data_IF_010539269845
#
_entry.id   IF_010539269845
#
_cell.length_a   1.000
_cell.length_b   1.000
_cell.length_c   1.000
_cell.angle_alpha   90.00
_cell.angle_beta   90.00
_cell.angle_gamma   90.00
#
_symmetry.space_group_name_H-M   'P 1'
#
loop_
_entity.id
_entity.type
_entity.pdbx_description
1 polymer ?
#
# COMPACT_ATOMS: atom_id res chain seq x y z
N UNK A 1 -29.65 23.26 -17.42
CA UNK A 1 -29.62 21.58 -17.35
C UNK A 1 -28.23 21.77 -16.46
N UNK A 2 -27.46 21.96 -16.49
CA UNK A 2 -26.00 21.95 -15.69
C UNK A 2 -25.71 22.38 -14.36
N UNK A 3 -26.61 23.32 -14.31
CA UNK A 3 -26.49 24.18 -13.17
C UNK A 3 -27.41 23.49 -11.95
N UNK A 4 -28.24 23.02 -12.58
CA UNK A 4 -29.29 22.18 -11.52
C UNK A 4 -28.53 21.41 -11.01
N UNK A 5 -28.11 20.43 -11.97
CA UNK A 5 -26.99 19.36 -11.19
C UNK A 5 -26.01 19.52 -10.40
N UNK A 6 -25.08 20.38 -10.54
CA UNK A 6 -24.43 21.13 -9.67
C UNK A 6 -24.91 21.34 -7.92
N UNK A 7 -26.11 21.84 -8.25
CA UNK A 7 -27.13 22.62 -6.69
C UNK A 7 -27.23 21.04 -6.32
N UNK A 8 -27.92 19.97 -6.92
CA UNK A 8 -28.19 18.65 -6.55
C UNK A 8 -27.50 18.13 -5.86
N UNK A 9 -26.52 17.94 -6.58
CA UNK A 9 -24.64 17.14 -5.91
C UNK A 9 -24.31 17.69 -4.53
N UNK A 10 -24.55 19.00 -4.80
CA UNK A 10 -24.45 19.58 -3.71
C UNK A 10 -24.95 19.88 -2.22
N UNK A 11 -26.79 19.50 -2.48
CA UNK A 11 -27.35 19.24 -1.33
C UNK A 11 -27.35 17.90 -1.12
N UNK A 12 -26.96 16.94 -1.80
CA UNK A 12 -26.69 15.37 -1.45
C UNK A 12 -26.06 15.75 -0.31
N UNK A 13 -24.72 15.76 -0.80
CA UNK A 13 -22.89 16.03 -0.38
C UNK A 13 -23.69 16.35 1.03
N UNK A 14 -24.32 17.51 1.44
CA UNK A 14 -24.55 18.11 2.66
C UNK A 14 -25.33 17.45 3.35
N UNK A 15 -26.27 16.74 3.06
CA UNK A 15 -27.45 16.05 3.89
C UNK A 15 -26.56 14.44 3.92
N UNK A 16 -25.97 14.36 3.40
CA UNK A 16 -24.91 13.36 3.55
C UNK A 16 -24.09 13.27 4.86
N UNK A 17 -22.91 14.36 4.87
CA UNK A 17 -22.56 14.98 5.24
C UNK A 17 -22.95 15.84 6.91
N UNK A 18 -24.13 15.43 6.55
CA UNK A 18 -24.95 16.30 8.00
C UNK A 18 -25.82 14.93 8.14
N UNK A 19 -25.90 14.62 7.96
CA UNK A 19 -26.64 13.15 9.05
C UNK A 19 -25.40 12.09 9.30
N UNK A 20 -24.71 11.82 8.49
CA UNK A 20 -22.90 11.20 8.95
C UNK A 20 -22.22 12.09 10.31
N UNK A 21 -22.70 13.22 10.33
CA UNK A 21 -22.43 14.39 11.70
C UNK A 21 -23.39 13.89 12.76
N UNK A 22 -24.62 13.28 12.45
CA UNK A 22 -25.74 13.31 13.34
C UNK A 22 -25.78 11.69 14.52
N UNK A 23 -24.97 11.14 13.12
CA UNK A 23 -24.72 9.82 14.02
C UNK A 23 -23.47 9.71 15.24
N UNK A 24 -23.85 9.51 16.37
CA UNK A 24 -23.29 9.60 17.66
C UNK A 24 -21.94 9.22 17.28
N UNK A 25 -20.84 9.37 17.32
CA UNK A 25 -19.64 8.74 17.47
C UNK A 25 -18.72 8.72 16.15
N UNK A 26 -19.48 9.00 14.55
CA UNK A 26 -19.20 8.80 13.70
C UNK A 26 -17.66 9.25 13.07
N UNK A 27 -17.13 10.63 13.36
CA UNK A 27 -15.84 11.09 13.40
C UNK A 27 -14.47 10.73 13.90
N UNK A 28 -14.96 10.53 15.51
CA UNK A 28 -13.96 9.91 16.49
C UNK A 28 -14.12 8.37 15.77
N UNK A 29 -15.00 7.03 15.58
CA UNK A 29 -14.88 6.01 15.91
C UNK A 29 -14.01 6.22 14.61
N UNK A 30 -14.13 6.63 13.36
CA UNK A 30 -13.27 6.58 12.16
C UNK A 30 -11.60 6.55 12.87
N UNK A 31 -11.75 7.76 13.27
CA UNK A 31 -9.75 7.76 13.94
C UNK A 31 -9.83 6.98 14.84
N UNK A 32 -10.61 6.56 15.68
CA UNK A 32 -9.66 5.57 16.53
C UNK A 32 -9.97 3.96 15.87
N UNK A 33 -10.45 3.78 15.24
CA UNK A 33 -10.62 2.77 14.16
C UNK A 33 -9.05 2.72 13.67
N UNK A 34 -8.83 3.69 13.16
CA UNK A 34 -7.64 4.10 11.96
C UNK A 34 -6.05 3.84 13.14
N UNK A 35 -6.29 4.17 14.28
CA UNK A 35 -5.45 3.93 15.11
C UNK A 35 -4.92 2.24 15.41
N UNK A 36 -5.92 1.68 15.23
CA UNK A 36 -5.72 -0.05 15.02
C UNK A 36 -4.61 -0.43 13.71
N UNK A 37 -4.65 0.08 12.96
CA UNK A 37 -3.62 0.69 11.66
C UNK A 37 -2.49 1.07 11.90
N UNK A 38 -2.35 1.93 12.46
CA UNK A 38 -1.33 2.78 13.26
C UNK A 38 -0.43 1.52 14.24
N UNK A 39 -0.87 1.04 14.80
CA UNK A 39 -0.52 -0.16 16.06
C UNK A 39 0.14 -1.20 14.95
N UNK A 40 -0.95 -1.97 13.94
CA UNK A 40 -0.32 -3.00 13.16
C UNK A 40 0.91 -2.53 12.24
N UNK A 41 1.17 -1.59 11.92
CA UNK A 41 2.13 -1.08 10.95
C UNK A 41 3.09 -1.01 11.50
N UNK A 42 3.29 -0.25 12.94
CA UNK A 42 4.45 -0.42 13.95
C UNK A 42 5.00 -1.75 14.24
N UNK A 43 3.57 -2.75 14.61
CA UNK A 43 4.43 -4.01 14.93
C UNK A 43 4.85 -5.04 13.94
N UNK A 44 4.24 -4.56 12.41
CA UNK A 44 4.95 -5.03 11.67
C UNK A 44 6.65 -4.34 11.32
N UNK A 45 6.34 -3.02 11.34
CA UNK A 45 8.00 -2.93 11.05
C UNK A 45 8.63 -3.56 12.13
N UNK A 46 8.40 -3.69 13.51
CA UNK A 46 9.29 -4.03 14.61
C UNK A 46 9.58 -5.28 14.71
N UNK A 47 8.43 -6.43 13.65
CA UNK A 47 8.78 -7.37 13.37
C UNK A 47 10.16 -7.60 12.57
N UNK A 48 9.81 -6.91 11.29
CA UNK A 48 10.81 -6.69 10.55
C UNK A 48 12.49 -5.89 11.37
N UNK A 49 12.50 -5.22 11.79
CA UNK A 49 13.56 -4.90 12.74
C UNK A 49 14.03 -6.31 14.02
N UNK A 50 13.13 -6.57 14.22
CA UNK A 50 13.59 -8.03 15.55
C UNK A 50 14.06 -9.20 14.53
N UNK A 51 13.94 -9.53 13.46
CA UNK A 51 14.25 -10.66 12.28
C UNK A 51 15.47 -10.08 11.09
N UNK A 52 15.49 -9.07 11.38
CA UNK A 52 16.74 -8.38 10.46
C UNK A 52 18.05 -9.57 10.56
N UNK A 53 18.62 -10.36 11.68
CA UNK A 53 19.50 -11.27 11.55
C UNK A 53 19.53 -12.24 10.88
N UNK A 54 18.16 -12.39 9.85
CA UNK A 54 17.64 -13.51 9.11
C UNK A 54 17.50 -12.72 7.56
N UNK A 55 18.17 -12.02 7.07
CA UNK A 55 17.73 -10.92 6.24
C UNK A 55 17.39 -12.03 4.65
N UNK A 56 17.43 -12.99 4.47
CA UNK A 56 16.94 -13.76 3.62
C UNK A 56 15.44 -14.13 4.04
N UNK A 57 14.99 -14.73 4.91
CA UNK A 57 13.85 -14.60 4.94
C UNK A 57 12.87 -13.80 5.49
N UNK A 58 13.47 -12.29 6.15
CA UNK A 58 12.84 -11.64 5.71
C UNK A 58 12.67 -10.95 4.59
N UNK A 59 13.63 -10.77 3.89
CA UNK A 59 13.23 -10.71 2.46
C UNK A 59 12.30 -11.15 1.75
N UNK A 60 12.53 -12.67 1.64
CA UNK A 60 11.73 -13.92 1.34
C UNK A 60 9.90 -13.89 1.77
N UNK A 61 9.88 -13.01 3.03
CA UNK A 61 8.45 -12.67 3.83
C UNK A 61 8.02 -11.25 3.32
N UNK A 62 8.66 -10.27 2.92
CA UNK A 62 8.31 -9.57 2.36
C UNK A 62 7.74 -9.60 0.63
N UNK A 63 8.74 -10.08 0.28
CA UNK A 63 8.31 -9.95 -1.18
C UNK A 63 7.17 -10.80 -1.30
N UNK A 64 6.70 -12.07 -0.61
CA UNK A 64 5.26 -12.73 -0.26
C UNK A 64 4.35 -11.77 0.11
N UNK A 65 4.46 -11.21 1.01
CA UNK A 65 3.53 -9.55 1.36
C UNK A 65 3.19 -9.02 -0.07
N UNK A 66 4.30 -8.68 -0.45
CA UNK A 66 3.71 -7.58 -1.44
C UNK A 66 3.18 -8.34 -2.62
N UNK A 67 3.53 -9.84 -3.11
CA UNK A 67 2.89 -10.39 -4.28
C UNK A 67 1.26 -10.53 -3.96
N UNK A 68 1.02 -11.26 -2.31
CA UNK A 68 -0.29 -11.37 -2.13
C UNK A 68 -1.03 -10.52 -2.08
N UNK A 69 -0.39 -8.92 -1.36
CA UNK A 69 -0.91 -7.63 -1.06
C UNK A 69 -1.64 -7.09 -2.66
N UNK A 70 -0.50 -7.26 -4.26
CA UNK A 70 -1.18 -7.03 -5.09
C UNK A 70 -1.83 -7.87 -5.70
N UNK A 71 -2.13 -8.86 -5.54
CA UNK A 71 -3.14 -9.93 -6.15
C UNK A 71 -4.48 -9.95 -5.32
N UNK A 72 -4.32 -9.69 -4.37
CA UNK A 72 -5.45 -10.10 -3.74
C UNK A 72 -6.42 -9.37 -2.90
N UNK A 73 -5.70 -7.81 -2.73
CA UNK A 73 -6.33 -6.61 -2.71
C UNK A 73 -6.32 -5.67 -3.51
N UNK A 74 -5.27 -5.02 -4.11
CA UNK A 74 -4.95 -3.86 -4.53
C UNK A 74 -5.28 -4.19 -6.64
N UNK A 75 -5.14 -5.28 -6.90
CA UNK A 75 -5.77 -5.44 -8.30
C UNK A 75 -7.19 -5.66 -8.22
N UNK A 76 -7.76 -6.27 -7.35
CA UNK A 76 -9.44 -6.48 -6.93
C UNK A 76 -9.70 -5.41 -6.53
N UNK A 77 -9.45 -4.35 -6.08
CA UNK A 77 -10.01 -3.40 -5.65
C UNK A 77 -10.08 -2.59 -7.06
N UNK A 78 -8.86 -2.10 -7.31
CA UNK A 78 -8.48 -1.45 -8.87
C UNK A 78 -10.03 -1.80 -9.46
N UNK A 79 -10.23 -2.97 -9.68
CA UNK A 79 -11.56 -3.56 -10.64
C UNK A 79 -12.92 -3.55 -10.34
N UNK A 80 -12.47 -3.43 -8.72
CA UNK A 80 -14.03 -3.66 -8.77
C UNK A 80 -15.40 -3.10 -8.40
N UNK A 81 -15.08 -1.70 -9.33
CA UNK A 81 -15.81 -0.62 -9.89
C UNK A 81 -15.89 -0.26 -10.90
N UNK A 82 -17.37 0.74 -11.80
CA UNK A 82 -17.06 0.93 -13.10
C UNK A 82 -15.57 1.74 -13.37
N UNK A 83 -14.45 0.85 -13.93
CA UNK A 83 -13.35 1.56 -14.84
C UNK A 83 -13.36 1.75 -15.98
N UNK A 84 -12.82 2.65 -16.25
CA UNK A 84 -12.78 3.00 -17.33
C UNK A 84 -12.18 2.53 -18.47
N UNK A 85 -12.46 2.17 -19.97
CA UNK A 85 -11.95 1.63 -20.60
C UNK A 85 -11.12 2.23 -22.18
N UNK A 86 -9.66 2.07 -22.36
CA UNK A 86 -9.06 3.20 -23.03
C UNK A 86 -8.63 1.60 -23.66
N UNK A 87 -8.68 1.80 -25.29
CA UNK A 87 -8.48 1.04 -26.58
C UNK A 87 -8.87 -0.29 -26.27
N UNK A 88 -10.21 -0.85 -25.73
CA UNK A 88 -10.74 -1.74 -25.36
C UNK A 88 -9.58 -2.20 -23.70
N UNK A 89 -8.89 -1.74 -23.26
CA UNK A 89 -8.42 -1.87 -21.73
C UNK A 89 -8.71 -1.63 -20.57
N UNK A 90 -8.77 -2.33 -19.29
CA UNK A 90 -9.06 -1.38 -18.16
C UNK A 90 -8.13 -0.24 -18.00
N UNK A 91 -8.27 1.02 -17.65
CA UNK A 91 -7.30 1.96 -17.50
C UNK A 91 -6.67 1.64 -16.28
N UNK A 92 -7.17 1.31 -15.07
CA UNK A 92 -6.58 0.26 -13.93
C UNK A 92 -5.16 -1.09 -14.66
N UNK A 93 -5.68 -1.16 -15.48
CA UNK A 93 -4.48 -2.10 -15.77
C UNK A 93 -3.51 -1.43 -16.70
N UNK A 94 -3.84 -0.39 -17.66
CA UNK A 94 -3.09 0.18 -18.03
C UNK A 94 -2.06 0.82 -16.59
N UNK A 95 -2.61 1.60 -15.92
CA UNK A 95 -1.95 2.14 -14.71
C UNK A 95 -0.49 0.98 -14.23
N UNK A 96 -1.38 0.03 -14.23
CA UNK A 96 -0.44 -1.57 -13.91
C UNK A 96 0.69 -1.22 -14.70
N UNK A 97 0.44 -1.78 -15.55
CA UNK A 97 1.36 -1.73 -16.54
C UNK A 97 2.58 -0.36 -16.53
N UNK A 98 2.25 0.87 -16.39
CA UNK A 98 2.67 2.03 -16.26
C UNK A 98 3.55 2.22 -14.52
N UNK A 99 2.82 1.78 -13.96
CA UNK A 99 3.32 1.84 -12.32
C UNK A 99 4.78 0.91 -12.75
N UNK A 100 4.81 -0.06 -12.89
CA UNK A 100 5.63 -1.18 -13.09
C UNK A 100 7.20 -0.20 -13.74
N UNK A 101 6.59 -0.45 -15.10
CA UNK A 101 7.67 0.14 -15.67
C UNK A 101 8.14 1.44 -15.73
N UNK A 102 7.50 2.93 -14.61
CA UNK A 102 8.52 3.99 -13.67
C UNK A 102 8.95 3.25 -12.94
N UNK A 103 8.71 2.68 -12.19
CA UNK A 103 10.05 2.13 -11.26
C UNK A 103 11.51 1.43 -11.69
N UNK A 104 10.78 0.10 -12.77
CA UNK A 104 11.60 -0.05 -13.85
C UNK A 104 12.88 1.00 -14.35
N UNK A 105 12.37 2.07 -14.90
CA UNK A 105 12.91 3.06 -15.79
C UNK A 105 13.67 3.76 -14.52
N UNK A 106 12.84 4.31 -13.40
CA UNK A 106 14.04 4.79 -12.35
C UNK A 106 15.25 3.83 -11.77
N UNK A 107 14.80 3.06 -11.84
CA UNK A 107 15.90 2.13 -11.18
C UNK A 107 17.19 2.03 -11.99
N UNK A 108 16.67 1.70 -13.17
CA UNK A 108 17.87 1.43 -14.56
C UNK A 108 18.45 3.08 -14.47
N UNK A 109 17.67 3.95 -14.63
CA UNK A 109 18.44 5.09 -14.80
C UNK A 109 19.29 5.64 -13.76
N UNK A 110 18.90 5.60 -12.38
CA UNK A 110 20.12 5.70 -11.72
C UNK A 110 20.98 4.80 -11.34
N UNK A 111 20.86 3.51 -11.65
CA UNK A 111 21.99 2.77 -11.58
C UNK A 111 23.33 2.85 -13.06
N UNK A 112 22.55 3.29 -14.20
CA UNK A 112 23.52 4.02 -15.21
C UNK A 112 24.22 5.44 -14.43
N UNK A 113 23.44 6.36 -13.66
CA UNK A 113 24.12 7.38 -13.38
C UNK A 113 25.55 6.96 -12.13
N UNK A 114 25.19 6.16 -11.95
CA UNK A 114 26.09 5.81 -10.88
C UNK A 114 27.89 5.27 -11.35
N UNK A 115 27.73 5.05 -12.45
CA UNK A 115 29.11 4.69 -13.58
C UNK A 115 29.51 2.85 -13.12
N UNK A 116 28.72 2.11 -12.63
CA UNK A 116 29.37 0.38 -12.16
C UNK A 116 28.42 -0.29 -13.36
N UNK A 117 29.09 -0.83 -14.52
CA UNK A 117 29.14 -1.48 -15.99
C UNK A 117 28.59 -2.76 -15.09
N UNK A 118 28.24 -3.29 -14.58
CA UNK A 118 28.27 -4.38 -13.82
C UNK A 118 26.51 -4.62 -13.53
N UNK A 119 25.92 -5.44 -14.50
CA UNK A 119 24.42 -5.68 -14.42
C UNK A 119 24.02 -6.62 -13.24
N UNK A 120 24.11 -6.05 -11.94
CA UNK A 120 23.95 -6.76 -11.09
C UNK A 120 22.55 -5.83 -10.37
N UNK A 121 21.63 -6.44 -10.58
CA UNK A 121 20.45 -6.11 -10.25
C UNK A 121 20.20 -5.35 -8.89
N UNK A 122 19.82 -3.79 -8.97
CA UNK A 122 20.18 -3.02 -7.39
C UNK A 122 21.30 -2.96 -7.00
N UNK A 123 21.98 -1.93 -7.16
CA UNK A 123 22.75 -1.67 -6.11
C UNK A 123 22.61 -1.52 -4.52
N UNK A 124 22.88 -1.98 -3.62
CA UNK A 124 22.57 -2.44 -2.26
C UNK A 124 22.94 -0.30 -2.08
N UNK A 125 23.47 0.28 -2.41
CA UNK A 125 23.81 1.76 -2.04
C UNK A 125 22.79 2.93 -3.24
N UNK A 126 21.66 2.58 -2.64
CA UNK A 126 20.44 3.41 -3.72
C UNK A 126 20.00 3.66 -2.80
N UNK A 127 20.18 4.78 -1.71
CA UNK A 127 19.01 4.80 -0.67
C UNK A 127 18.04 5.90 -1.59
N UNK A 128 18.19 6.36 -2.54
CA UNK A 128 16.82 7.13 -3.11
C UNK A 128 15.37 6.32 -3.42
N UNK A 129 15.66 4.75 -3.82
CA UNK A 129 14.85 3.77 -4.63
C UNK A 129 14.63 3.35 -2.91
N UNK A 130 15.07 3.06 -2.17
CA UNK A 130 13.92 2.85 -0.72
C UNK A 130 13.73 3.58 -0.01
N UNK A 131 13.78 5.22 -0.32
CA UNK A 131 13.04 6.31 0.30
C UNK A 131 11.89 6.09 -0.69
N UNK A 132 11.93 6.16 -1.87
CA UNK A 132 10.98 6.56 -2.89
C UNK A 132 10.19 5.53 -3.03
N UNK A 133 10.24 3.98 -2.56
CA UNK A 133 9.78 2.59 -2.50
C UNK A 133 8.66 2.90 -1.27
N UNK A 134 9.44 3.25 0.21
CA UNK A 134 8.81 3.86 1.06
C UNK A 134 7.96 4.92 1.15
N UNK A 135 7.65 5.61 0.38
CA UNK A 135 7.28 7.05 -0.05
C UNK A 135 5.91 6.79 -0.77
N UNK A 136 6.06 5.60 -1.91
CA UNK A 136 4.86 4.90 -2.33
C UNK A 136 3.76 3.95 -1.37
N UNK A 137 4.36 2.96 -0.13
CA UNK A 137 3.78 2.53 0.91
C UNK A 137 3.14 3.69 1.58
N UNK A 138 3.83 4.51 2.01
CA UNK A 138 2.98 5.55 2.85
C UNK A 138 1.71 5.90 2.35
N UNK A 139 2.25 6.90 1.10
CA UNK A 139 1.00 6.74 0.19
C UNK A 139 -0.25 6.05 -0.47
N UNK A 140 0.43 4.54 -0.08
CA UNK A 140 -0.74 4.03 0.31
C UNK A 140 -1.58 3.91 1.32
N UNK A 141 -1.03 3.99 2.67
CA UNK A 141 -1.19 3.96 3.92
C UNK A 141 -2.31 5.35 4.15
N UNK A 142 -2.07 6.50 3.05
CA UNK A 142 -3.03 7.51 3.56
C UNK A 142 -4.09 6.86 2.42
N UNK A 143 -3.94 6.42 1.13
CA UNK A 143 -5.54 5.79 0.72
C UNK A 143 -6.51 4.87 1.50
N UNK A 144 -5.63 3.86 2.29
CA UNK A 144 -5.95 2.73 3.48
C UNK A 144 -7.14 3.53 4.63
N UNK A 145 -6.70 4.38 4.90
CA UNK A 145 -7.12 5.55 5.71
C UNK A 145 -8.02 6.09 5.37
N UNK A 146 -8.39 6.55 3.78
CA UNK A 146 -9.13 7.36 3.22
C UNK A 146 -10.68 6.37 2.92
N UNK A 147 -10.10 4.63 2.49
CA UNK A 147 -11.15 4.06 2.59
C UNK A 147 -11.48 3.54 3.55
N UNK A 148 -11.18 3.91 4.87
CA UNK A 148 -12.11 3.41 6.07
C UNK A 148 -13.02 4.63 6.43
N UNK A 149 -12.60 5.66 6.13
CA UNK A 149 -13.57 6.43 6.10
C UNK A 149 -14.34 7.21 5.80
N UNK A 150 -14.43 6.65 4.21
CA UNK A 150 -15.38 6.46 3.14
C UNK A 150 -15.77 5.47 3.35
N UNK A 151 -15.27 4.08 3.61
CA UNK A 151 -16.42 2.94 4.10
C UNK A 151 -17.25 3.38 5.11
N UNK A 152 -17.01 3.89 6.51
CA UNK A 152 -17.75 4.28 7.32
C UNK A 152 -19.17 5.48 6.76
N UNK A 153 -18.69 6.20 5.90
CA UNK A 153 -19.56 7.06 5.50
C UNK A 153 -20.79 6.71 5.07
N UNK A 154 -20.42 5.53 3.98
CA UNK A 154 -21.47 4.21 3.77
C UNK A 154 -22.10 4.01 4.68
N UNK A 155 -22.00 3.33 5.71
CA UNK A 155 -22.69 2.67 7.13
C UNK A 155 -21.24 2.13 7.88
N UNK A 156 -21.96 1.72 8.74
CA UNK A 156 -20.97 1.11 10.03
C UNK A 156 -20.53 0.03 9.59
N UNK A 157 -21.04 -1.00 9.30
CA UNK A 157 -21.20 -2.67 8.59
C UNK A 157 -20.08 -2.48 7.57
N UNK A 158 -20.09 -2.01 6.29
CA UNK A 158 -19.17 -1.46 5.25
C UNK A 158 -18.02 -1.36 5.86
N UNK A 159 -17.92 -0.13 7.20
CA UNK A 159 -16.61 0.64 7.70
C UNK A 159 -15.78 -0.58 8.71
N UNK A 160 -16.67 -1.20 8.98
CA UNK A 160 -16.00 -2.43 9.97
C UNK A 160 -15.51 -3.91 9.38
N UNK A 161 -15.88 -3.82 7.98
CA UNK A 161 -15.56 -4.73 7.22
C UNK A 161 -14.01 -3.87 6.42
N UNK A 162 -14.21 -3.13 6.04
CA UNK A 162 -13.02 -2.43 5.38
C UNK A 162 -11.69 -1.86 6.71
N UNK A 163 -12.06 -1.72 7.60
CA UNK A 163 -11.69 -1.62 8.75
C UNK A 163 -10.38 -2.74 9.04
N UNK A 164 -11.11 -3.83 9.42
CA UNK A 164 -10.71 -5.23 9.74
C UNK A 164 -9.64 -5.65 8.34
N UNK A 165 -10.09 -5.55 7.27
CA UNK A 165 -9.14 -5.74 6.17
C UNK A 165 -7.87 -4.78 6.33
N UNK A 166 -7.80 -3.09 6.90
CA UNK A 166 -6.64 -2.43 6.10
C UNK A 166 -6.26 -2.77 7.76
N UNK A 167 -6.49 -3.07 8.59
CA UNK A 167 -5.71 -3.25 10.40
C UNK A 167 -4.60 -4.85 9.85
N UNK A 168 -5.73 -5.41 9.16
CA UNK A 168 -4.87 -6.84 8.50
C UNK A 168 -3.46 -6.90 7.97
N UNK A 169 -3.60 -5.84 6.65
CA UNK A 169 -2.68 -5.78 5.74
C UNK A 169 -1.50 -5.08 6.24
N UNK A 170 -2.23 -3.90 6.95
CA UNK A 170 -1.13 -2.61 7.31
C UNK A 170 0.32 -3.11 8.55
N UNK A 171 0.13 -4.76 8.84
CA UNK A 171 0.94 -4.89 10.02
C UNK A 171 2.20 -5.66 7.98
N UNK A 172 1.95 -5.45 7.26
CA UNK A 172 2.54 -6.22 5.83
C UNK A 172 2.94 -4.54 5.36
N UNK A 173 2.59 -3.58 5.46
CA UNK A 173 2.87 -2.59 4.92
C UNK A 173 4.72 -1.83 6.19
N UNK A 174 3.91 -1.83 7.25
CA UNK A 174 4.99 -1.57 8.18
C UNK A 174 6.50 -2.62 7.98
N UNK A 175 5.84 -3.57 7.81
CA UNK A 175 6.98 -5.03 8.03
C UNK A 175 7.80 -4.41 6.52
N UNK A 176 7.04 -4.35 5.34
CA UNK A 176 8.31 -3.67 4.04
C UNK A 176 8.65 -2.64 4.12
N UNK A 177 8.27 -1.33 4.67
CA UNK A 177 8.58 -0.03 4.36
C UNK A 177 10.10 -0.39 5.27
N UNK A 178 9.89 -0.79 6.51
CA UNK A 178 11.17 -1.09 7.11
C UNK A 178 12.05 -1.90 6.51
N UNK A 179 11.95 -3.01 5.86
CA UNK A 179 12.40 -3.75 5.08
C UNK A 179 13.17 -3.18 4.13
N UNK A 180 12.16 -2.50 3.05
CA UNK A 180 12.83 -2.20 1.62
C UNK A 180 13.75 -0.75 1.99
N UNK A 181 12.99 0.40 2.61
CA UNK A 181 13.79 1.40 3.45
C UNK A 181 15.40 0.87 3.49
N UNK A 182 15.37 -0.65 4.65
CA UNK A 182 16.85 -0.33 5.18
C UNK A 182 17.51 -1.33 3.84
N UNK A 183 16.92 -2.35 3.04
CA UNK A 183 17.58 -3.14 1.96
C UNK A 183 18.50 -1.90 0.83
N UNK A 184 17.66 -0.57 0.78
CA UNK A 184 18.48 -0.13 -0.18
C UNK A 184 19.39 0.62 0.82
N UNK A 185 19.91 0.63 1.95
CA UNK A 185 21.67 0.90 2.55
C UNK A 185 21.03 2.23 3.43
N UNK A 186 19.46 2.32 3.60
CA UNK A 186 19.55 3.66 4.18
C UNK A 186 19.52 3.36 5.69
N UNK A 187 19.77 4.43 6.61
CA UNK A 187 20.26 4.01 8.23
C UNK A 187 19.07 3.84 8.83
N UNK A 188 19.45 3.49 10.32
CA UNK A 188 17.95 3.17 10.97
C UNK A 188 17.09 3.69 11.37
N UNK A 189 17.35 4.93 11.56
CA UNK A 189 16.99 6.92 11.43
C UNK A 189 15.95 7.06 10.83
N UNK A 190 16.69 6.85 9.25
CA UNK A 190 15.53 6.75 8.12
C UNK A 190 13.91 6.00 8.27
N UNK A 191 14.58 4.95 8.34
CA UNK A 191 13.77 3.46 8.17
C UNK A 191 13.47 3.54 9.41
N UNK A 192 12.98 3.89 10.76
CA UNK A 192 11.89 4.23 11.62
C UNK A 192 11.45 5.48 11.45
N UNK A 193 12.02 6.53 10.74
CA UNK A 193 11.27 7.69 10.55
C UNK A 193 10.30 7.16 9.54
N UNK A 194 10.60 6.84 8.18
CA UNK A 194 9.28 6.19 7.37
C UNK A 194 8.55 5.39 7.87
N UNK A 195 9.00 4.52 8.88
CA UNK A 195 7.93 3.77 9.04
C UNK A 195 6.96 4.50 10.08
N UNK A 196 7.38 5.64 11.06
CA UNK A 196 6.60 5.98 12.02
C UNK A 196 5.82 6.93 10.90
N UNK A 197 5.95 7.70 9.46
CA UNK A 197 4.94 8.50 9.17
C UNK A 197 3.91 7.16 8.33
N UNK A 198 4.71 6.00 8.13
CA UNK A 198 3.86 5.43 7.52
C UNK A 198 2.22 4.84 8.57
N UNK A 199 2.65 4.11 10.00
CA UNK A 199 2.35 4.40 11.07
C UNK A 199 0.98 5.20 10.98
N UNK A 200 1.77 6.42 10.76
CA UNK A 200 0.93 7.60 11.24
C UNK A 200 -0.45 7.93 9.36
N UNK A 201 0.32 7.32 8.49
CA UNK A 201 -0.46 8.06 7.47
C UNK A 201 -2.20 7.22 7.24
N UNK A 202 -2.40 6.41 7.71
CA UNK A 202 -4.25 5.83 7.91
C UNK A 202 -4.33 6.56 8.33
N UNK A 203 -4.00 6.94 9.76
CA UNK A 203 -5.01 8.20 10.63
C UNK A 203 -5.22 9.25 10.05
N UNK A 204 -4.13 9.75 9.49
CA UNK A 204 -4.48 10.93 8.86
C UNK A 204 -5.04 11.03 7.07
N UNK A 205 -4.77 9.97 6.87
CA UNK A 205 -6.26 9.65 5.38
C UNK A 205 -7.70 9.28 6.32
N UNK A 206 -7.76 9.15 7.05
CA UNK A 206 -9.41 8.80 7.66
C UNK A 206 -9.73 10.10 8.07
N UNK A 207 -8.70 11.30 8.76
CA UNK A 207 -9.14 12.44 8.68
C UNK A 207 -9.48 13.29 7.91
N UNK A 208 -8.25 12.63 6.94
CA UNK A 208 -9.18 13.97 5.31
C UNK A 208 -9.85 13.69 4.53
N UNK A 209 -11.02 12.28 5.42
CA UNK A 209 -11.90 12.16 4.57
C UNK A 209 -13.23 12.93 5.38
N UNK A 210 -12.86 13.50 6.50
CA UNK A 210 -13.84 14.85 6.49
C UNK A 210 -13.48 15.78 6.47
N UNK A 211 -13.21 16.23 5.34
CA UNK A 211 -12.73 17.33 4.57
C UNK A 211 -12.78 17.05 2.67
N UNK A 212 -12.30 16.11 2.40
CA UNK A 212 -12.22 15.75 1.40
C UNK A 212 -12.82 14.51 0.48
N UNK A 213 -13.59 14.28 -0.46
CA UNK A 213 -14.16 13.44 -1.04
C UNK A 213 -13.21 12.85 -2.70
N UNK A 214 -12.31 11.70 -2.56
CA UNK A 214 -11.31 11.73 -3.84
C UNK A 214 -12.80 10.84 -4.92
N UNK A 215 -12.35 11.64 -6.41
CA UNK A 215 -13.37 10.47 -7.01
C UNK A 215 -12.63 9.13 -7.03
N UNK A 216 -13.67 8.42 -7.31
CA UNK A 216 -13.31 6.57 -7.52
C UNK A 216 -12.56 6.21 -8.58
N UNK A 217 -12.81 7.12 -10.21
CA UNK A 217 -11.71 6.74 -11.41
C UNK A 217 -10.82 7.37 -10.54
N UNK A 218 -10.09 8.13 -9.50
CA UNK A 218 -9.11 8.45 -9.55
C UNK A 218 -7.99 7.86 -8.78
N UNK A 219 -8.66 7.24 -7.89
CA UNK A 219 -8.51 5.84 -6.81
C UNK A 219 -8.37 4.78 -7.50
N UNK A 220 -9.05 4.23 -8.69
CA UNK A 220 -8.93 2.83 -9.37
C UNK A 220 -7.59 3.09 -10.24
N UNK A 221 -7.48 4.23 -10.83
CA UNK A 221 -5.80 4.47 -11.50
C UNK A 221 -4.68 4.62 -10.12
N UNK A 222 -4.76 4.91 -9.39
CA UNK A 222 -3.84 5.02 -8.56
C UNK A 222 -3.69 3.81 -7.85
N UNK A 223 -4.38 3.05 -7.79
CA UNK A 223 -4.35 1.43 -6.92
C UNK A 223 -3.59 0.82 -8.25
N UNK A 224 -4.05 0.85 -9.71
CA UNK A 224 -3.31 0.22 -10.42
C UNK A 224 -2.07 0.20 -11.04
N UNK A 225 -1.95 1.99 -10.75
CA UNK A 225 -0.23 2.25 -10.60
C UNK A 225 0.18 1.86 -9.60
N UNK A 226 0.03 2.01 -8.03
CA UNK A 226 0.92 1.04 -7.13
C UNK A 226 0.76 0.04 -7.23
N UNK A 227 -0.06 -1.11 -7.81
CA UNK A 227 -0.14 -2.30 -7.51
C UNK A 227 1.22 -3.26 -8.82
N UNK A 228 1.55 -2.25 -9.84
CA UNK A 228 2.40 -2.35 -10.63
C UNK A 228 3.84 -2.07 -10.04
N UNK A 229 3.87 -1.11 -9.51
CA UNK A 229 5.49 -0.50 -8.76
C UNK A 229 5.54 -1.59 -7.68
N UNK A 230 4.31 -1.85 -6.79
CA UNK A 230 4.59 -2.91 -6.12
C UNK A 230 5.21 -4.41 -6.60
N UNK A 231 4.51 -4.39 -7.83
CA UNK A 231 5.07 -5.97 -8.52
C UNK A 231 6.40 -5.84 -8.92
N UNK A 232 6.63 -4.54 -9.38
CA UNK A 232 8.27 -4.67 -9.92
C UNK A 232 8.87 -4.75 -8.48
N UNK A 233 8.46 -3.83 -7.77
CA UNK A 233 9.90 -4.13 -6.53
C UNK A 233 10.27 -5.67 -5.85
N UNK A 234 8.85 -6.30 -5.60
CA UNK A 234 8.73 -7.93 -5.20
C UNK A 234 9.28 -8.63 -5.85
N UNK A 235 9.46 -9.04 -7.26
CA UNK A 235 9.52 -9.83 -8.22
C UNK A 235 10.50 -9.57 -9.15
N UNK A 236 11.14 -7.70 -9.29
CA UNK A 236 12.51 -7.91 -9.72
C UNK A 236 13.57 -7.60 -8.98
N UNK A 237 13.44 -7.18 -7.95
CA UNK A 237 14.50 -6.64 -6.76
C UNK A 237 14.48 -7.30 -5.36
N UNK A 238 13.36 -7.37 -4.53
CA UNK A 238 13.31 -8.06 -3.73
C UNK A 238 13.63 -9.89 -3.72
N UNK A 239 12.82 -10.18 -4.59
CA UNK A 239 12.78 -11.46 -4.59
C UNK A 239 13.59 -12.41 -5.15
N UNK A 240 14.71 -11.83 -6.17
CA UNK A 240 15.92 -12.08 -6.10
C UNK A 240 16.63 -12.24 -5.29
N UNK A 241 17.28 -10.81 -4.46
CA UNK A 241 17.32 -11.33 -3.52
C UNK A 241 17.52 -11.86 -2.45
N UNK A 242 16.12 -11.91 -1.81
CA UNK A 242 16.13 -13.66 -1.52
C UNK A 242 16.37 -14.57 -1.48
N UNK A 243 16.78 -15.03 -2.82
CA UNK A 243 17.30 -15.98 -3.22
C UNK A 243 18.78 -15.81 -3.74
N UNK A 244 19.17 -14.60 -3.85
CA UNK A 244 21.07 -14.96 -4.17
C UNK A 244 21.80 -15.37 -3.06
N UNK A 245 22.02 -16.08 -3.40
CA UNK A 245 23.28 -17.15 -2.26
C UNK A 245 22.62 -17.97 -1.64
N UNK A 246 21.47 -17.97 -1.06
CA UNK A 246 20.89 -18.89 -0.26
C UNK A 246 19.55 -19.06 -0.68
N UNK A 247 19.48 -20.56 -1.80
CA UNK A 247 18.08 -20.69 -2.18
C UNK A 247 18.09 -22.26 -0.74
N UNK A 248 17.30 -21.84 0.14
CA UNK A 248 16.81 -22.75 1.25
C UNK A 248 15.81 -22.99 1.21
N UNK A 249 14.73 -23.98 1.20
CA UNK A 249 13.45 -24.15 1.68
C UNK A 249 12.78 -23.53 2.40
N UNK A 250 13.81 -22.98 3.56
CA UNK A 250 13.23 -21.24 4.21
C UNK A 250 12.55 -20.24 3.61
N UNK A 251 13.40 -20.07 3.06
CA UNK A 251 12.99 -18.73 1.73
C UNK A 251 12.15 -18.71 1.03
N UNK A 252 12.27 -20.05 0.48
CA UNK A 252 10.53 -20.40 -0.06
C UNK A 252 9.56 -20.57 0.58
N UNK A 253 9.41 -21.35 1.94
CA UNK A 253 8.43 -21.32 2.80
C UNK A 253 8.21 -19.61 3.42
N UNK A 254 9.34 -19.04 3.89
CA UNK A 254 8.73 -17.31 3.98
C UNK A 254 8.22 -16.64 2.59
N UNK A 255 8.34 -16.86 1.76
CA UNK A 255 7.75 -16.09 0.46
C UNK A 255 6.37 -16.63 0.39
N UNK A 256 6.44 -18.07 0.21
CA UNK A 256 4.72 -18.49 0.35
C UNK A 256 4.05 -18.33 1.87
N UNK A 257 4.68 -18.32 2.99
CA UNK A 257 4.06 -17.68 4.10
C UNK A 257 3.23 -16.28 4.05
N UNK A 258 4.41 -15.59 3.21
CA UNK A 258 3.39 -14.29 2.89
C UNK A 258 2.69 -13.99 2.20
N UNK A 259 2.58 -14.87 1.13
CA UNK A 259 1.49 -14.66 0.25
C UNK A 259 0.25 -15.66 0.53
N UNK A 260 0.13 -16.55 1.36
CA UNK A 260 -1.07 -16.87 2.18
C UNK A 260 -1.00 -16.49 3.58
N UNK A 261 -0.41 -15.31 4.04
CA UNK A 261 -1.15 -14.58 4.99
C UNK A 261 -1.82 -13.32 4.24
N UNK A 262 -1.37 -12.47 3.18
CA UNK A 262 -2.31 -11.61 2.76
C UNK A 262 -3.34 -12.58 2.05
N UNK A 263 -3.55 -13.50 1.59
CA UNK A 263 -4.80 -14.08 1.30
C UNK A 263 -5.40 -14.72 2.41
N UNK A 264 -5.00 -14.98 4.14
CA UNK A 264 -5.96 -14.97 4.83
C UNK A 264 -6.53 -13.68 5.20
N UNK A 265 -5.85 -13.17 5.29
CA UNK A 265 -6.44 -12.02 5.63
C UNK A 265 -7.37 -10.79 4.83
N UNK A 266 -6.91 -10.79 3.59
CA UNK A 266 -8.24 -10.32 2.79
C UNK A 266 -9.27 -11.62 2.51
N UNK A 267 -9.22 -12.65 2.67
CA UNK A 267 -10.62 -13.53 2.73
C UNK A 267 -11.25 -13.92 3.99
N UNK A 268 -10.60 -13.47 4.59
CA UNK A 268 -11.21 -12.90 6.40
C UNK A 268 -12.13 -12.06 6.41
N UNK A 269 -11.68 -10.93 5.86
CA UNK A 269 -12.29 -9.65 5.27
C UNK A 269 -13.53 -9.71 3.89
N UNK A 270 -13.46 -10.40 3.28
CA UNK A 270 -14.54 -10.99 1.97
C UNK A 270 -15.68 -11.93 2.79
#
# INVERSE_FOLDING_TARGET
>A
MWQAAQVADRRVSRYLFTEYRSQKGGPTVVVLVALGSFITTLLGGFAALRIGSYRYLVLGLAAGLMLGAVAFDLLPEAMSQQYWVLLGIPVPLLAFVLGFLVLHVIEHTVGIHRGDGSGDAGDPDAPGVGILAASGLIGHSVMDGFAIGAAFQAGAAAGAVVAVAVIGHDFADGFNTYTVTSLYGNDRRRALALLGADAVAPVAGAALTLAVTIPHRLLEVYLGFFAGFLMYLASADILPRAHAGHRTPATLACTIGGVLFMLAIVGLAS
#
